data_IF_964471712370
#
_entry.id   IF_964471712370
#
_cell.length_a   1.000
_cell.length_b   1.000
_cell.length_c   1.000
_cell.angle_alpha   90.00
_cell.angle_beta   90.00
_cell.angle_gamma   90.00
#
_symmetry.space_group_name_H-M   'P 1'
#
loop_
_entity.id
_entity.type
_entity.pdbx_description
1 polymer ?
#
# COMPACT_ATOMS: atom_id res chain seq x y z
N UNK A 1 -18.46 -25.10 -4.15
CA UNK A 1 -17.56 -24.61 -3.86
C UNK A 1 -16.56 -24.40 -4.84
N UNK A 2 -16.19 -23.69 -5.78
CA UNK A 2 -14.92 -23.33 -6.65
C UNK A 2 -14.01 -22.85 -6.61
N UNK A 3 -12.91 -24.71 -6.24
CA UNK A 3 -12.07 -24.28 -5.68
C UNK A 3 -11.14 -22.95 -6.76
N UNK A 4 -9.84 -21.94 -5.86
CA UNK A 4 -9.59 -21.56 -6.71
C UNK A 4 -8.49 -22.38 -7.27
N UNK A 5 -8.10 -22.04 -8.70
CA UNK A 5 -6.98 -22.94 -9.36
C UNK A 5 -5.99 -22.60 -9.43
N UNK A 6 -5.37 -21.93 -8.48
CA UNK A 6 -3.91 -21.61 -7.90
C UNK A 6 -3.81 -22.17 -6.13
N UNK A 7 -4.21 -23.06 -5.46
CA UNK A 7 -4.02 -23.46 -4.90
C UNK A 7 -3.81 -23.10 -3.28
N UNK A 8 -3.87 -21.42 -3.48
CA UNK A 8 -3.62 -20.53 -1.85
C UNK A 8 -5.09 -19.85 -1.84
N UNK A 9 -5.86 -20.40 -0.78
CA UNK A 9 -7.21 -20.29 -0.79
C UNK A 9 -7.53 -18.81 0.17
N UNK A 10 -6.18 -18.60 0.66
CA UNK A 10 -6.29 -17.42 1.81
C UNK A 10 -6.43 -16.35 1.54
N UNK A 11 -6.86 -16.09 0.30
CA UNK A 11 -7.05 -14.69 -0.29
C UNK A 11 -8.47 -14.34 -0.50
N UNK A 12 -9.15 -14.12 -0.96
CA UNK A 12 -10.39 -13.23 -1.34
C UNK A 12 -10.41 -13.35 -3.33
N UNK A 13 -10.74 -14.15 -4.03
CA UNK A 13 -10.59 -13.97 -5.38
C UNK A 13 -11.01 -12.89 -5.67
N UNK A 14 -9.52 -11.74 -6.31
CA UNK A 14 -10.14 -10.45 -7.10
C UNK A 14 -11.50 -10.23 -7.65
N UNK A 15 -12.34 -9.08 -7.38
CA UNK A 15 -13.38 -8.76 -7.87
C UNK A 15 -14.29 -9.76 -7.89
N UNK A 16 -14.55 -9.87 -6.61
CA UNK A 16 -15.82 -11.00 -5.95
C UNK A 16 -16.46 -9.88 -5.10
N UNK A 17 -17.99 -9.76 -5.07
CA UNK A 17 -18.80 -8.77 -4.68
C UNK A 17 -19.15 -9.80 -3.53
N UNK A 18 -18.87 -9.34 -2.06
CA UNK A 18 -18.94 -9.62 -1.30
C UNK A 18 -19.87 -8.92 -0.09
N UNK A 19 -21.35 -9.24 -0.20
CA UNK A 19 -22.43 -8.39 1.29
C UNK A 19 -22.13 -8.11 2.11
N UNK A 20 -20.71 -8.69 2.94
CA UNK A 20 -20.18 -8.43 4.63
C UNK A 20 -18.72 -8.31 4.00
N UNK A 21 -18.34 -7.80 5.13
CA UNK A 21 -16.80 -7.44 5.16
C UNK A 21 -16.00 -8.49 5.57
N UNK A 22 -14.77 -8.88 5.10
CA UNK A 22 -14.04 -10.14 5.03
C UNK A 22 -12.54 -10.18 5.97
N UNK A 23 -12.39 -10.76 6.98
CA UNK A 23 -11.68 -11.12 7.86
C UNK A 23 -10.56 -11.72 7.72
N UNK A 24 -9.30 -11.59 8.37
CA UNK A 24 -8.48 -12.54 8.67
C UNK A 24 -7.97 -12.61 10.16
N UNK A 25 -7.73 -13.73 10.44
CA UNK A 25 -7.44 -13.98 11.33
C UNK A 25 -6.15 -14.36 11.69
N UNK A 26 -5.78 -14.22 12.72
CA UNK A 26 -3.79 -14.27 12.21
C UNK A 26 -3.68 -14.71 14.19
N UNK A 27 -3.24 -16.36 13.93
CA UNK A 27 -2.73 -16.78 15.67
C UNK A 27 -1.26 -16.66 15.67
N UNK A 28 -0.38 -15.43 16.67
CA UNK A 28 0.27 -15.41 16.63
C UNK A 28 0.87 -16.35 17.92
N UNK A 29 1.85 -17.60 17.88
CA UNK A 29 2.45 -17.85 19.01
C UNK A 29 1.59 -19.17 19.88
N UNK A 30 0.03 -19.31 19.38
CA UNK A 30 -0.87 -19.72 19.87
C UNK A 30 -1.65 -18.88 21.55
N UNK A 31 -1.01 -17.69 21.69
CA UNK A 31 -1.56 -16.81 22.79
C UNK A 31 -2.31 -15.39 22.35
N UNK A 32 -2.04 -14.91 21.29
CA UNK A 32 -2.42 -13.56 20.84
C UNK A 32 -3.37 -13.87 19.41
N UNK A 33 -4.44 -13.73 19.58
CA UNK A 33 -5.27 -13.49 18.35
C UNK A 33 -5.59 -12.49 17.58
N UNK A 34 -5.19 -11.92 16.32
CA UNK A 34 -4.94 -10.62 15.81
C UNK A 34 -6.01 -10.81 14.95
N UNK A 35 -6.78 -9.90 15.01
CA UNK A 35 -8.49 -10.01 13.60
C UNK A 35 -7.86 -8.75 13.15
N UNK A 36 -8.05 -8.69 11.27
CA UNK A 36 -7.67 -7.75 10.63
C UNK A 36 -8.85 -7.79 9.89
N UNK A 37 -9.45 -6.58 8.95
CA UNK A 37 -10.10 -6.47 8.20
C UNK A 37 -9.57 -6.30 7.07
N UNK A 38 -10.15 -7.38 6.29
CA UNK A 38 -9.79 -7.05 4.61
C UNK A 38 -10.04 -6.00 3.79
N UNK A 39 -9.55 -4.97 3.23
CA UNK A 39 -10.37 -3.91 2.39
C UNK A 39 -9.74 -3.91 1.10
N UNK A 40 -8.48 -4.98 0.71
CA UNK A 40 -8.24 -5.47 -0.45
C UNK A 40 -9.53 -6.00 -1.58
N UNK A 41 -9.58 -4.78 -2.59
CA UNK A 41 -10.72 -5.31 -3.36
C UNK A 41 -12.03 -5.91 -3.06
N UNK A 42 -12.63 -5.36 -1.52
CA UNK A 42 -13.66 -5.44 -1.18
C UNK A 42 -14.64 -4.34 -1.47
N UNK A 43 -16.02 -4.49 -1.74
CA UNK A 43 -16.60 -3.96 -2.35
C UNK A 43 -17.69 -2.95 -0.85
N UNK A 44 -17.75 -3.88 -0.03
CA UNK A 44 -18.32 -3.78 0.82
C UNK A 44 -18.14 -2.36 1.54
N UNK A 45 -19.76 -1.47 1.78
CA UNK A 45 -19.38 -0.18 2.50
C UNK A 45 -18.43 -0.16 3.53
N UNK A 46 -18.58 -0.97 4.82
CA UNK A 46 -17.46 -1.02 5.84
C UNK A 46 -16.22 -0.60 5.52
N UNK A 47 -15.90 -1.61 4.56
CA UNK A 47 -14.81 -1.52 3.55
C UNK A 47 -13.38 -0.48 3.59
N UNK A 48 -14.45 0.29 2.38
CA UNK A 48 -14.32 2.03 1.67
C UNK A 48 -14.52 2.63 3.60
N UNK A 49 -15.09 2.30 4.04
CA UNK A 49 -14.97 3.71 5.56
C UNK A 49 -13.58 3.22 5.99
N UNK A 50 -13.26 2.32 6.24
CA UNK A 50 -12.03 2.07 7.00
C UNK A 50 -10.76 2.06 6.35
N UNK A 51 -10.95 2.19 5.11
CA UNK A 51 -10.23 2.78 4.15
C UNK A 51 -9.79 4.67 4.54
N UNK A 52 -10.82 5.02 4.13
CA UNK A 52 -11.26 5.96 4.62
C UNK A 52 -10.27 6.93 5.45
N UNK A 53 -10.44 6.15 7.01
CA UNK A 53 -10.21 6.39 8.35
C UNK A 53 -8.48 6.79 8.58
N UNK A 54 -8.01 5.47 7.67
CA UNK A 54 -6.84 5.19 7.59
C UNK A 54 -5.60 5.94 6.80
N UNK A 55 -6.45 6.28 5.22
CA UNK A 55 -6.25 6.98 4.46
C UNK A 55 -5.77 8.56 5.10
N UNK A 56 -6.67 8.77 6.01
CA UNK A 56 -6.86 10.38 6.35
C UNK A 56 -5.64 10.78 7.68
N UNK A 57 -5.29 9.34 8.04
CA UNK A 57 -4.21 9.15 9.27
C UNK A 57 -3.00 9.18 8.45
N UNK A 58 -2.88 8.65 6.86
CA UNK A 58 -1.36 8.04 6.81
C UNK A 58 -0.92 9.37 5.71
N UNK A 59 -1.99 10.27 5.56
CA UNK A 59 -2.22 11.41 4.78
C UNK A 59 -1.19 12.90 5.77
N UNK A 60 -1.37 13.00 7.09
CA UNK A 60 -0.84 13.47 7.99
C UNK A 60 0.35 13.11 8.63
N UNK A 61 0.64 11.95 8.12
CA UNK A 61 2.03 11.64 8.59
C UNK A 61 2.73 11.53 7.26
N UNK A 62 2.32 11.38 5.69
CA UNK A 62 2.96 11.49 4.77
C UNK A 62 3.39 12.92 4.78
N UNK A 63 2.59 14.36 4.79
CA UNK A 63 2.97 15.45 4.75
C UNK A 63 3.84 16.14 6.28
N UNK A 64 4.15 15.25 7.38
CA UNK A 64 5.35 15.84 7.92
C UNK A 64 6.58 15.40 7.87
N UNK A 65 6.53 13.79 7.16
CA UNK A 65 7.45 13.21 6.89
C UNK A 65 8.26 13.79 5.19
N UNK A 66 6.97 14.26 4.62
CA UNK A 66 7.08 14.97 3.01
C UNK A 66 6.72 16.02 2.39
N UNK A 67 7.10 16.80 3.00
CA UNK A 67 6.44 18.03 3.02
C UNK A 67 6.28 18.50 1.53
N UNK A 68 4.92 19.17 1.19
CA UNK A 68 4.56 19.08 -0.07
C UNK A 68 5.90 20.08 -0.88
N UNK A 69 6.10 20.29 -1.97
CA UNK A 69 6.94 21.10 -2.70
C UNK A 69 6.73 22.57 -2.76
N UNK A 70 7.37 23.48 -2.34
CA UNK A 70 7.23 25.07 -2.35
C UNK A 70 6.36 25.28 -3.67
N UNK A 71 5.02 26.07 -3.44
CA UNK A 71 4.08 26.65 -4.25
C UNK A 71 4.92 27.63 -5.43
N UNK A 72 4.53 26.97 -6.72
CA UNK A 72 5.20 27.78 -7.67
C UNK A 72 4.70 29.03 -7.50
N UNK A 73 5.61 29.82 -7.32
CA UNK A 73 5.73 31.52 -7.75
C UNK A 73 5.49 31.57 -9.27
N UNK A 74 4.18 32.34 -9.82
CA UNK A 74 3.49 32.16 -10.84
C UNK A 74 4.16 33.66 -11.56
N UNK A 75 4.71 34.03 -10.88
CA UNK A 75 5.34 35.76 -11.34
C UNK A 75 6.12 35.24 -12.37
N UNK A 76 6.30 35.65 -13.59
CA UNK A 76 7.10 35.65 -14.70
C UNK A 76 7.02 34.63 -15.36
N UNK A 77 6.53 33.55 -15.37
CA UNK A 77 6.77 32.04 -15.75
C UNK A 77 6.00 32.00 -16.48
N UNK A 78 5.92 31.27 -18.11
CA UNK A 78 5.37 30.98 -19.26
C UNK A 78 3.95 29.79 -18.17
N UNK A 79 3.19 29.48 -18.88
CA UNK A 79 2.10 27.86 -18.53
C UNK A 79 3.30 26.86 -19.04
N UNK A 80 4.27 27.07 -20.17
CA UNK A 80 5.01 25.39 -20.40
C UNK A 80 5.93 25.26 -19.11
N UNK A 81 6.77 26.59 -18.89
CA UNK A 81 7.17 26.29 -17.64
C UNK A 81 6.77 25.87 -16.54
N UNK A 82 5.58 26.11 -16.25
CA UNK A 82 4.71 26.21 -15.15
C UNK A 82 4.58 24.70 -14.69
N UNK A 83 3.98 23.79 -16.20
CA UNK A 83 3.57 22.25 -17.19
C UNK A 83 4.97 21.65 -16.56
N UNK A 84 6.06 22.12 -16.70
CA UNK A 84 7.41 21.54 -16.47
C UNK A 84 7.98 21.11 -14.98
N UNK A 85 7.66 22.34 -14.32
CA UNK A 85 8.07 22.35 -12.79
C UNK A 85 7.31 21.56 -12.59
N UNK A 86 5.71 21.24 -12.51
CA UNK A 86 4.91 20.78 -11.99
C UNK A 86 4.92 18.70 -12.03
N UNK A 87 5.50 18.82 -13.66
CA UNK A 87 5.79 17.43 -13.85
C UNK A 87 7.27 16.72 -13.17
N UNK A 88 8.23 17.69 -13.00
CA UNK A 88 9.66 18.02 -12.50
C UNK A 88 9.24 17.23 -10.95
N UNK A 89 8.27 18.16 -10.38
CA UNK A 89 7.95 17.67 -8.87
C UNK A 89 7.51 16.73 -8.72
N UNK A 90 6.80 16.18 -9.66
CA UNK A 90 5.69 14.83 -9.70
C UNK A 90 6.68 13.73 -9.85
N UNK A 91 7.61 14.25 -10.73
CA UNK A 91 8.76 12.81 -10.85
C UNK A 91 9.44 12.22 -9.16
N UNK A 92 9.99 13.74 -9.05
CA UNK A 92 10.51 13.79 -7.98
C UNK A 92 9.69 13.03 -6.53
N UNK A 93 8.70 13.47 -6.53
CA UNK A 93 7.59 12.79 -5.41
C UNK A 93 7.64 11.49 -5.81
N UNK A 94 7.28 10.77 -6.82
CA UNK A 94 7.02 9.95 -7.11
C UNK A 94 8.86 8.78 -6.98
N UNK A 95 9.32 9.24 -6.88
CA UNK A 95 11.12 9.03 -6.62
C UNK A 95 11.00 8.69 -5.35
N UNK A 96 10.73 9.67 -4.56
CA UNK A 96 11.25 9.67 -3.01
C UNK A 96 10.12 8.77 -2.21
N UNK A 97 8.79 8.36 -2.82
CA UNK A 97 7.69 7.64 -2.38
C UNK A 97 8.21 6.27 -2.98
N UNK A 98 8.69 5.79 -3.67
CA UNK A 98 9.42 4.60 -4.19
C UNK A 98 10.70 3.85 -3.57
N UNK A 99 11.44 5.17 -3.27
CA UNK A 99 12.63 5.35 -1.92
C UNK A 99 12.37 4.76 -1.00
N UNK A 100 10.70 5.60 -0.39
CA UNK A 100 10.22 4.92 1.40
C UNK A 100 10.03 3.53 1.18
N UNK A 101 9.59 3.23 0.37
CA UNK A 101 8.70 1.56 0.06
C UNK A 101 10.18 0.57 -0.10
N UNK A 102 11.03 0.90 -0.41
CA UNK A 102 12.17 0.24 -1.00
C UNK A 102 12.81 0.49 0.79
N UNK A 103 13.30 1.09 0.86
CA UNK A 103 13.70 1.23 2.05
C UNK A 103 13.40 0.74 3.46
N UNK A 104 11.64 1.12 3.85
CA UNK A 104 10.92 0.10 4.79
C UNK A 104 11.45 -1.66 4.64
N UNK A 105 11.13 -2.17 3.28
CA UNK A 105 11.63 -3.23 3.26
C UNK A 105 12.86 -3.86 3.85
N UNK A 106 14.17 -3.07 2.85
CA UNK A 106 15.48 -3.40 3.04
C UNK A 106 15.50 -3.22 4.84
N UNK A 107 15.18 -2.18 5.42
CA UNK A 107 15.07 -2.21 7.00
C UNK A 107 14.80 -3.07 7.43
N UNK A 108 13.81 -4.15 7.18
CA UNK A 108 12.70 -4.92 7.80
C UNK A 108 11.77 -4.47 8.86
N UNK A 109 11.36 -3.05 8.12
CA UNK A 109 10.02 -2.71 8.92
C UNK A 109 8.46 -3.21 8.81
N UNK A 110 8.95 -4.19 7.62
CA UNK A 110 7.74 -5.35 6.95
C UNK A 110 8.20 -6.86 7.81
N UNK A 111 7.21 -6.95 8.57
CA UNK A 111 6.90 -8.45 8.89
C UNK A 111 5.87 -9.26 8.07
N UNK A 112 6.80 -10.28 7.64
CA UNK A 112 6.18 -11.26 6.45
C UNK A 112 4.86 -12.13 7.37
N UNK A 113 3.76 -12.09 7.01
CA UNK A 113 2.94 -13.34 7.36
C UNK A 113 2.76 -14.46 6.11
N UNK A 114 2.46 -14.18 5.47
CA UNK A 114 2.10 -15.36 3.99
C UNK A 114 3.03 -15.24 3.38
N UNK A 115 3.48 -16.06 2.51
CA UNK A 115 3.73 -16.43 0.86
C UNK A 115 3.12 -16.98 0.80
N UNK A 116 3.10 -16.92 -1.11
CA UNK A 116 2.29 -18.23 -1.97
C UNK A 116 2.63 -17.27 -3.38
N UNK A 117 2.05 -18.05 -3.93
CA UNK A 117 2.21 -18.04 -5.67
C UNK A 117 1.75 -16.33 -5.93
N UNK A 118 0.43 -16.35 -5.29
CA UNK A 118 -0.08 -15.01 -5.45
C UNK A 118 0.35 -13.44 -4.68
N UNK A 119 1.25 -13.58 -4.10
CA UNK A 119 2.50 -12.88 -3.37
C UNK A 119 2.75 -12.91 -1.89
N UNK A 120 2.56 -12.21 -1.42
CA UNK A 120 3.96 -12.12 -0.11
C UNK A 120 2.64 -10.96 0.96
N UNK A 121 2.01 -11.16 1.92
CA UNK A 121 1.34 -10.37 2.75
C UNK A 121 2.76 -9.45 3.87
N UNK A 122 2.19 -8.49 4.04
CA UNK A 122 3.47 -8.56 5.46
C UNK A 122 2.70 -7.31 6.38
N UNK A 123 2.82 -7.01 7.68
CA UNK A 123 2.36 -6.37 8.31
C UNK A 123 2.94 -5.45 8.25
N UNK A 124 2.81 -3.99 8.01
CA UNK A 124 3.07 -2.63 8.59
C UNK A 124 3.35 -2.45 9.81
N UNK A 125 4.61 -1.96 10.97
CA UNK A 125 4.16 -1.74 11.81
C UNK A 125 4.01 -0.74 12.37
N UNK A 126 3.20 -0.34 13.80
CA UNK A 126 2.96 1.11 14.26
C UNK A 126 4.36 2.05 13.63
N UNK A 127 4.22 3.89 13.19
CA UNK A 127 4.93 4.60 13.08
C UNK A 127 5.44 4.44 11.27
N UNK A 128 4.88 3.43 10.80
CA UNK A 128 5.58 3.22 9.16
C UNK A 128 4.17 3.94 8.31
N UNK A 129 3.14 4.53 8.87
CA UNK A 129 1.58 5.04 8.28
C UNK A 129 1.74 5.64 7.29
N UNK A 130 3.07 6.56 7.12
CA UNK A 130 3.15 7.14 5.96
C UNK A 130 2.94 6.32 4.65
N UNK A 131 3.88 5.12 4.71
CA UNK A 131 4.08 4.24 3.35
C UNK A 131 2.89 3.59 2.57
N UNK A 132 1.93 3.84 3.97
CA UNK A 132 0.33 3.97 3.12
C UNK A 132 0.44 5.18 1.59
N UNK A 133 0.41 6.18 1.89
CA UNK A 133 0.56 7.43 1.50
C UNK A 133 1.11 7.30 -0.12
N UNK A 134 2.70 6.52 0.28
CA UNK A 134 3.66 6.34 -1.10
C UNK A 134 3.12 5.56 -1.67
N UNK A 135 2.93 4.15 -1.12
CA UNK A 135 2.26 2.91 -2.19
C UNK A 135 0.93 3.31 -2.67
N UNK A 136 -0.35 4.65 -2.35
CA UNK A 136 -1.29 4.77 -2.67
C UNK A 136 -0.60 5.74 -4.35
N UNK A 137 0.70 6.33 -4.30
CA UNK A 137 0.53 7.12 -5.21
C UNK A 137 1.64 6.78 -5.96
N UNK A 138 2.30 5.50 -5.43
CA UNK A 138 3.46 4.92 -7.01
C UNK A 138 2.26 4.06 -7.76
N UNK A 139 1.01 3.19 -6.79
CA UNK A 139 0.20 2.75 -7.73
C UNK A 139 -0.85 3.49 -8.58
N UNK A 140 -1.27 4.73 -8.66
CA UNK A 140 -1.66 5.65 -9.64
C UNK A 140 -0.65 5.70 -10.57
N UNK A 141 0.70 5.68 -10.58
CA UNK A 141 1.36 5.90 -11.97
C UNK A 141 1.26 4.94 -13.12
N UNK A 142 1.17 5.46 -14.02
CA UNK A 142 1.10 4.20 -15.23
C UNK A 142 2.26 3.09 -15.07
N UNK A 143 1.58 1.77 -16.07
CA UNK A 143 2.90 0.80 -16.25
C UNK A 143 3.89 1.58 -17.02
N UNK A 144 5.46 1.23 -16.50
CA UNK A 144 5.90 0.02 -15.62
C UNK A 144 5.81 0.77 -14.05
N UNK A 145 5.62 2.18 -13.65
CA UNK A 145 5.95 2.70 -12.74
C UNK A 145 5.13 2.79 -11.29
N UNK A 146 4.01 1.91 -11.62
CA UNK A 146 3.52 1.38 -10.88
C UNK A 146 4.23 0.50 -9.83
N UNK A 147 5.35 -0.19 -10.17
CA UNK A 147 6.02 -0.99 -9.33
C UNK A 147 7.23 -0.60 -9.03
N UNK A 148 7.66 -1.43 -7.76
CA UNK A 148 8.95 -0.97 -7.47
C UNK A 148 10.12 -1.71 -7.37
N UNK A 149 11.20 -1.69 -7.81
CA UNK A 149 12.70 -2.20 -8.20
C UNK A 149 13.44 -2.44 -7.42
N UNK A 150 13.71 -3.52 -6.65
CA UNK A 150 13.98 -3.97 -5.24
C UNK A 150 15.79 -4.87 -5.50
N UNK A 151 16.21 -4.34 -6.42
CA UNK A 151 17.65 -4.90 -7.02
C UNK A 151 17.25 -6.48 -8.04
N UNK A 152 16.95 -7.51 -7.38
CA UNK A 152 16.85 -8.69 -7.96
C UNK A 152 15.48 -9.36 -8.38
N UNK A 153 14.32 -8.08 -7.76
CA UNK A 153 13.09 -8.51 -8.00
C UNK A 153 11.96 -7.23 -8.37
N UNK A 154 11.38 -6.76 -8.78
CA UNK A 154 10.37 -5.96 -9.05
C UNK A 154 9.06 -6.20 -8.95
N UNK A 155 8.67 -5.82 -7.84
CA UNK A 155 7.29 -5.97 -6.78
C UNK A 155 6.23 -4.65 -6.89
N UNK A 156 5.20 -5.25 -7.15
CA UNK A 156 3.74 -4.28 -6.57
C UNK A 156 3.42 -4.38 -5.27
N UNK A 157 3.70 -3.21 -4.94
CA UNK A 157 2.78 -3.06 -3.46
C UNK A 157 1.64 -2.63 -3.11
N UNK A 158 0.61 -3.37 -2.67
CA UNK A 158 -1.07 -2.90 -2.59
C UNK A 158 -1.21 -3.14 -1.09
N UNK A 159 -2.05 -2.33 -0.78
CA UNK A 159 -3.13 -2.05 0.66
C UNK A 159 -3.96 -3.98 0.71
N UNK A 160 -3.63 -3.95 1.55
CA UNK A 160 -4.32 -5.36 2.06
C UNK A 160 -5.33 -5.65 2.88
N UNK A 161 -4.92 -5.04 3.95
CA UNK A 161 -5.91 -4.92 5.45
C UNK A 161 -5.69 -4.23 6.60
N UNK A 162 -6.75 -3.90 7.89
CA UNK A 162 -6.20 -2.74 8.66
C UNK A 162 -6.61 -3.55 9.97
N UNK A 163 -5.99 -3.47 11.01
CA UNK A 163 -6.22 -4.62 12.33
C UNK A 163 -6.71 -3.40 12.97
N UNK A 164 -7.28 -4.58 13.93
CA UNK A 164 -8.69 -4.12 14.63
C UNK A 164 -8.46 -4.42 16.29
N UNK A 165 -7.88 -5.58 16.89
CA UNK A 165 -8.09 -5.56 18.30
C UNK A 165 -6.47 -6.46 18.25
N UNK A 166 -5.66 -5.65 19.56
CA UNK A 166 -4.37 -6.05 20.17
C UNK A 166 -3.44 -4.97 19.43
N UNK A 167 -3.55 -4.98 18.34
CA UNK A 167 -2.64 -4.12 16.91
C UNK A 167 -3.85 -3.00 16.73
N UNK A 168 -4.71 -2.05 17.35
CA UNK A 168 -5.10 -1.26 16.59
C UNK A 168 -4.11 -0.45 15.99
N UNK A 169 -4.41 0.22 14.13
CA UNK A 169 -3.62 0.77 13.73
C UNK A 169 -2.47 -0.44 12.47
N UNK A 170 -2.35 -1.45 13.14
CA UNK A 170 -1.63 -2.48 11.99
C UNK A 170 -1.97 -2.53 10.54
N UNK A 171 -1.22 -1.85 9.50
CA UNK A 171 -1.84 -1.88 8.17
C UNK A 171 -1.04 -3.65 7.74
N UNK A 172 -2.02 -4.11 7.09
CA UNK A 172 -1.71 -5.35 6.03
C UNK A 172 -1.41 -4.86 4.57
N UNK A 173 -0.55 -4.86 4.12
CA UNK A 173 0.42 -5.23 2.64
C UNK A 173 0.10 -6.03 1.83
N UNK A 174 0.17 -5.75 0.45
CA UNK A 174 0.54 -7.22 -0.33
C UNK A 174 1.51 -6.64 -1.44
N UNK A 175 2.44 -7.47 -1.19
CA UNK A 175 3.50 -7.56 -2.76
C UNK A 175 2.84 -8.70 -3.24
N UNK A 176 3.84 -8.19 -5.12
CA UNK A 176 3.49 -9.54 -6.17
C UNK A 176 4.53 -9.45 -7.00
N UNK A 177 5.07 -9.94 -7.62
CA UNK A 177 6.48 -9.96 -8.15
C UNK A 177 6.18 -9.34 -9.58
N UNK A 178 5.92 -8.44 -10.22
CA UNK A 178 5.71 -8.38 -11.67
C UNK A 178 7.01 -8.71 -12.69
N UNK A 179 6.59 -9.36 -13.40
CA UNK A 179 7.62 -9.56 -14.65
C UNK A 179 7.62 -8.19 -15.03
N UNK A 180 9.30 -7.49 -15.27
CA UNK A 180 9.41 -6.55 -15.96
C UNK A 180 9.09 -6.73 -17.55
N UNK A 181 8.55 -5.89 -18.04
CA UNK A 181 8.24 -5.56 -19.35
C UNK A 181 9.47 -5.88 -20.97
#
# INVERSE_FOLDING_TARGET
MRACPEGDTRWPPPESSYPRPLHLLLDEKREKRIYYHLIYKNSAPEANHWKQEIKSKAGLFYNQKFPPPPSIKKEGKTAHQIQQEKEQAEIENKGRARGAIIAAKMQRKLREISSGPRGTIWILEEENAELWSCIEFVQKASPPHYAVNLGATTERFEIFGLGLKGERDHILLMSQKVTAP
#
